data_IF_784691631687
#
_entry.id   IF_784691631687
#
_cell.length_a   1.000
_cell.length_b   1.000
_cell.length_c   1.000
_cell.angle_alpha   90.00
_cell.angle_beta   90.00
_cell.angle_gamma   90.00
#
_symmetry.space_group_name_H-M   'P 1'
#
loop_
_entity.id
_entity.type
_entity.pdbx_description
1 polymer ?
#
# COMPACT_ATOMS: atom_id res chain seq x y z
N UNK A 1 -16.77 14.85 27.08
CA UNK A 1 -15.52 15.34 27.78
C UNK A 1 -14.36 14.88 26.74
N UNK A 2 -13.93 16.26 26.58
CA UNK A 2 -12.82 16.31 25.80
C UNK A 2 -11.71 15.27 25.70
N UNK A 3 -11.17 15.48 27.06
CA UNK A 3 -9.68 14.81 27.52
C UNK A 3 -9.86 13.77 27.55
N UNK A 4 -11.04 12.77 27.85
CA UNK A 4 -11.31 11.11 27.57
C UNK A 4 -11.21 10.80 26.44
N UNK A 5 -11.62 11.42 25.11
CA UNK A 5 -11.65 11.09 23.90
C UNK A 5 -10.31 11.50 23.56
N UNK A 6 -9.44 12.39 24.03
CA UNK A 6 -8.27 12.24 23.44
C UNK A 6 -6.84 11.91 23.48
N UNK A 7 -7.17 10.90 25.35
CA UNK A 7 -6.60 9.52 25.72
C UNK A 7 -6.75 8.59 24.89
N UNK A 8 -8.22 8.10 25.39
CA UNK A 8 -8.68 6.80 24.93
C UNK A 8 -8.12 6.64 23.52
N UNK A 9 -8.58 7.61 22.62
CA UNK A 9 -8.43 7.50 21.18
C UNK A 9 -7.30 7.74 20.44
N UNK A 10 -6.00 7.86 21.14
CA UNK A 10 -4.52 8.17 21.03
C UNK A 10 -3.98 6.72 20.31
N UNK A 11 -4.69 6.05 21.01
CA UNK A 11 -4.17 4.38 20.74
C UNK A 11 -4.78 4.05 19.72
N UNK A 12 -5.64 3.88 18.79
CA UNK A 12 -6.51 3.45 17.97
C UNK A 12 -5.36 4.05 16.69
N UNK A 13 -4.93 2.42 16.15
CA UNK A 13 -4.22 2.70 14.77
C UNK A 13 -5.34 2.60 13.93
N UNK A 14 -6.41 2.73 13.37
CA UNK A 14 -7.10 2.80 12.38
C UNK A 14 -7.24 1.24 11.70
N UNK A 15 -6.52 -0.31 12.43
CA UNK A 15 -6.07 -0.97 11.60
C UNK A 15 -7.24 -1.88 11.75
N UNK A 16 -8.54 -1.55 11.92
CA UNK A 16 -9.63 -2.48 11.16
C UNK A 16 -10.25 -3.50 11.86
N UNK A 17 -8.89 -4.45 13.36
CA UNK A 17 -8.66 -5.40 13.58
C UNK A 17 -10.25 -5.41 14.49
N UNK A 18 -10.46 -4.60 15.18
CA UNK A 18 -11.83 -4.87 15.92
C UNK A 18 -13.26 -4.62 15.00
N UNK A 19 -13.27 -4.11 13.81
CA UNK A 19 -14.21 -3.97 13.39
C UNK A 19 -14.33 -5.99 12.89
N UNK A 20 -13.15 -6.14 12.36
CA UNK A 20 -13.39 -7.92 11.94
C UNK A 20 -13.62 -9.04 13.16
N UNK A 21 -12.98 -8.95 13.87
CA UNK A 21 -13.32 -9.55 15.48
C UNK A 21 -15.01 -9.46 15.96
N UNK A 22 -15.60 -8.35 15.40
CA UNK A 22 -17.09 -7.88 16.05
C UNK A 22 -17.93 -9.04 15.55
N UNK A 23 -18.62 -9.24 16.21
CA UNK A 23 -19.63 -10.64 16.02
C UNK A 23 -21.26 -9.91 15.69
N UNK A 24 -21.33 -8.63 15.98
CA UNK A 24 -22.42 -8.22 15.45
C UNK A 24 -22.06 -6.96 14.35
N UNK A 25 -21.04 -7.11 13.80
CA UNK A 25 -20.48 -6.62 12.39
C UNK A 25 -20.53 -4.79 12.63
N UNK A 26 -20.38 -4.50 13.94
CA UNK A 26 -20.02 -3.18 14.43
C UNK A 26 -18.73 -2.41 13.90
N UNK A 27 -18.71 -1.41 12.76
CA UNK A 27 -17.88 -0.47 12.67
C UNK A 27 -17.11 0.36 13.43
N UNK A 28 -16.34 -0.19 14.89
CA UNK A 28 -15.82 0.10 15.87
C UNK A 28 -14.40 1.23 15.28
N UNK A 29 -13.69 0.89 14.05
CA UNK A 29 -12.43 1.79 13.68
C UNK A 29 -13.55 3.20 13.01
N UNK A 30 -14.78 2.91 12.64
CA UNK A 30 -15.12 4.04 11.84
C UNK A 30 -15.72 5.19 13.10
N UNK A 31 -16.85 4.38 13.81
CA UNK A 31 -16.92 5.47 14.92
C UNK A 31 -16.08 6.18 15.81
N UNK A 32 -14.95 5.82 16.00
CA UNK A 32 -13.35 5.93 16.41
C UNK A 32 -12.49 6.96 15.33
N UNK A 33 -12.50 6.73 14.25
CA UNK A 33 -12.56 8.24 13.13
C UNK A 33 -13.14 9.23 13.26
N UNK A 34 -14.75 9.14 13.31
CA UNK A 34 -15.71 10.05 12.79
C UNK A 34 -15.25 10.88 14.62
N UNK A 35 -15.08 10.33 15.79
CA UNK A 35 -14.75 10.92 17.15
C UNK A 35 -14.11 11.51 16.95
N UNK A 36 -13.20 10.68 16.59
CA UNK A 36 -11.51 11.64 16.31
C UNK A 36 -11.72 13.39 15.75
N UNK A 37 -12.60 13.19 13.98
CA UNK A 37 -12.97 14.30 13.73
C UNK A 37 -13.73 15.35 13.95
N UNK A 38 -14.52 14.63 14.94
CA UNK A 38 -15.37 16.07 15.34
C UNK A 38 -15.10 16.37 16.76
N UNK A 39 -14.67 15.26 17.75
CA UNK A 39 -14.12 16.01 19.21
C UNK A 39 -12.20 15.93 19.42
N UNK A 40 -11.56 16.30 17.98
CA UNK A 40 -10.20 16.78 17.71
C UNK A 40 -10.06 18.47 18.68
N UNK A 41 -9.67 18.38 19.42
CA UNK A 41 -9.17 19.80 20.07
C UNK A 41 -8.69 21.01 19.64
N UNK A 42 -7.58 20.11 18.49
CA UNK A 42 -6.17 20.66 18.18
C UNK A 42 -6.37 20.49 16.64
N UNK A 43 -6.29 21.70 15.88
CA UNK A 43 -5.93 21.07 13.77
C UNK A 43 -4.65 20.12 14.18
N UNK A 44 -4.36 19.56 12.70
CA UNK A 44 -3.54 19.00 12.36
C UNK A 44 -2.29 20.03 12.70
N UNK A 45 -1.01 19.37 13.12
CA UNK A 45 -0.16 20.18 13.55
C UNK A 45 0.93 20.60 11.89
N UNK A 46 1.83 21.71 11.98
CA UNK A 46 2.89 21.17 10.30
C UNK A 46 3.13 20.02 10.17
N UNK A 47 3.59 18.90 11.32
CA UNK A 47 3.97 17.63 10.98
C UNK A 47 2.87 17.17 10.19
N UNK A 48 2.24 16.93 10.87
CA UNK A 48 0.88 16.19 10.00
C UNK A 48 0.55 16.48 8.91
N UNK A 49 0.45 17.68 8.79
CA UNK A 49 0.49 18.33 6.97
C UNK A 49 1.25 17.94 6.11
N UNK A 50 2.76 17.67 6.77
CA UNK A 50 3.36 17.22 6.03
C UNK A 50 3.56 16.07 5.63
N UNK A 51 3.40 14.97 6.45
CA UNK A 51 3.35 13.52 6.22
C UNK A 51 2.40 13.02 5.86
N UNK A 52 1.10 14.13 5.62
CA UNK A 52 -0.11 13.70 4.81
C UNK A 52 0.06 14.48 3.31
N UNK A 53 1.09 15.01 3.34
CA UNK A 53 1.21 15.79 1.85
C UNK A 53 2.12 14.68 0.83
N UNK A 54 1.34 13.74 0.88
CA UNK A 54 2.44 12.72 -0.29
C UNK A 54 2.94 13.02 -1.38
N UNK A 55 2.17 13.68 -2.46
CA UNK A 55 2.41 13.81 -3.67
C UNK A 55 3.35 15.42 -3.91
N UNK A 56 2.90 15.83 -3.25
CA UNK A 56 3.48 17.15 -3.05
C UNK A 56 5.12 16.73 -2.24
N UNK A 57 5.22 16.05 -1.39
CA UNK A 57 6.54 15.66 -0.99
C UNK A 57 7.49 14.91 -2.05
N UNK A 58 6.67 14.04 -2.96
CA UNK A 58 7.21 13.09 -3.73
C UNK A 58 7.53 14.41 -4.36
N UNK A 59 6.85 14.69 -5.37
CA UNK A 59 7.05 15.78 -6.47
C UNK A 59 8.30 16.40 -6.11
N UNK A 60 8.20 17.28 -5.09
CA UNK A 60 9.36 18.08 -3.95
C UNK A 60 10.53 17.44 -4.56
N UNK A 61 11.00 16.44 -3.64
CA UNK A 61 11.98 15.47 -3.06
C UNK A 61 12.29 14.40 -4.13
N UNK A 62 11.41 14.27 -5.55
CA UNK A 62 12.14 13.18 -6.56
C UNK A 62 13.31 13.68 -7.72
N UNK A 63 12.93 15.18 -7.81
CA UNK A 63 14.17 15.79 -8.88
C UNK A 63 15.66 16.17 -8.02
N UNK A 64 15.62 15.79 -6.80
CA UNK A 64 16.88 16.03 -5.89
C UNK A 64 17.11 14.60 -4.88
N UNK A 65 16.26 13.35 -5.33
CA UNK A 65 16.31 12.03 -4.57
C UNK A 65 17.99 11.55 -4.05
N UNK A 66 19.26 12.25 -4.87
CA UNK A 66 20.06 11.90 -4.64
C UNK A 66 20.61 12.60 -3.36
N UNK A 67 20.39 13.72 -3.20
CA UNK A 67 20.49 14.65 -2.14
C UNK A 67 19.54 14.53 -0.96
N UNK A 68 18.05 14.26 -0.87
CA UNK A 68 16.86 14.04 -0.10
C UNK A 68 18.01 12.43 0.60
N UNK A 69 17.96 11.71 -0.05
CA UNK A 69 18.41 10.07 0.23
C UNK A 69 19.45 10.44 1.05
N UNK A 70 20.43 10.93 0.78
CA UNK A 70 21.90 11.42 1.10
C UNK A 70 21.75 11.92 2.68
N UNK A 71 20.43 12.98 2.80
CA UNK A 71 20.91 13.75 3.76
C UNK A 71 19.88 13.11 4.78
N UNK A 72 18.69 12.54 4.76
CA UNK A 72 17.37 11.77 5.74
C UNK A 72 18.17 11.37 6.79
N UNK A 73 19.39 10.35 6.29
CA UNK A 73 19.55 9.75 7.22
C UNK A 73 20.16 10.51 8.29
N UNK A 74 21.05 11.19 8.37
CA UNK A 74 22.15 12.11 8.85
C UNK A 74 21.70 12.56 10.28
N UNK A 75 22.37 12.27 11.00
CA UNK A 75 21.90 12.51 12.69
C UNK A 75 21.63 13.84 12.76
N UNK A 76 22.53 14.55 12.56
CA UNK A 76 22.18 15.88 12.54
C UNK A 76 20.48 16.84 12.01
N UNK A 77 20.27 15.87 10.68
CA UNK A 77 18.43 16.16 10.05
C UNK A 77 17.92 15.26 11.34
N UNK A 78 18.07 13.95 11.86
CA UNK A 78 17.20 13.54 12.00
C UNK A 78 16.95 14.18 12.98
N UNK A 79 18.16 14.60 14.50
CA UNK A 79 17.71 15.82 15.32
C UNK A 79 16.67 17.03 15.21
N UNK A 80 16.81 17.44 13.86
CA UNK A 80 16.06 18.62 13.54
C UNK A 80 14.70 18.02 13.37
N UNK A 81 14.55 17.11 12.87
CA UNK A 81 13.17 16.23 12.69
C UNK A 81 12.20 16.01 13.67
N UNK A 82 13.23 15.38 14.63
CA UNK A 82 12.71 15.49 16.06
C UNK A 82 12.08 16.47 16.91
N UNK A 83 13.36 17.22 17.08
CA UNK A 83 13.29 18.81 17.96
C UNK A 83 12.19 19.49 17.75
N UNK A 84 12.10 19.86 16.41
CA UNK A 84 11.20 20.91 15.54
C UNK A 84 10.01 20.36 15.58
N UNK A 85 9.37 18.74 14.52
CA UNK A 85 8.79 18.68 13.70
C UNK A 85 8.12 17.57 14.67
N UNK A 86 9.18 16.99 15.84
CA UNK A 86 8.31 15.45 16.90
C UNK A 86 8.12 14.23 15.56
N UNK A 87 9.05 14.14 14.55
CA UNK A 87 9.25 13.16 13.89
C UNK A 87 10.56 12.37 14.78
N UNK A 88 9.71 11.24 15.66
CA UNK A 88 11.07 10.21 15.84
C UNK A 88 12.46 10.16 15.18
N UNK A 89 13.71 10.56 16.22
CA UNK A 89 14.95 10.07 15.16
C UNK A 89 15.27 8.75 14.58
N UNK A 90 14.64 7.85 15.56
CA UNK A 90 15.10 6.46 15.20
C UNK A 90 14.47 6.11 13.90
N UNK A 91 13.51 6.49 13.50
CA UNK A 91 12.57 6.21 12.10
C UNK A 91 13.40 6.74 11.11
N UNK A 92 13.64 5.30 10.08
CA UNK A 92 13.76 5.72 8.56
C UNK A 92 12.96 6.06 7.81
N UNK A 93 13.24 6.75 6.67
CA UNK A 93 12.28 7.44 5.70
C UNK A 93 12.12 6.70 4.27
N UNK A 94 11.44 6.27 3.79
CA UNK A 94 11.32 5.58 2.48
C UNK A 94 12.13 6.44 1.34
N UNK A 95 13.19 5.87 0.66
CA UNK A 95 13.69 6.65 -0.43
C UNK A 95 13.09 6.99 -1.69
N UNK A 96 13.70 8.53 -2.41
CA UNK A 96 12.81 9.06 -3.20
C UNK A 96 13.52 8.55 -4.47
N UNK A 97 12.56 8.12 -5.41
CA UNK A 97 13.46 7.82 -6.50
C UNK A 97 13.78 9.27 -7.79
N UNK A 98 14.63 9.32 -8.30
CA UNK A 98 15.01 10.11 -9.38
C UNK A 98 14.38 10.48 -10.55
N UNK A 99 13.28 9.42 -10.70
CA UNK A 99 12.54 9.09 -11.31
C UNK A 99 11.14 8.61 -11.40
N UNK A 100 10.71 9.16 -11.48
CA UNK A 100 8.71 8.87 -11.10
C UNK A 100 8.65 7.56 -11.80
N UNK A 101 7.55 6.56 -11.45
CA UNK A 101 7.20 5.52 -12.13
C UNK A 101 6.58 6.28 -13.84
N UNK A 102 5.46 6.94 -13.21
CA UNK A 102 4.47 7.70 -14.32
C UNK A 102 5.60 7.90 -16.27
N UNK A 103 6.94 8.93 -15.50
CA UNK A 103 7.61 9.36 -16.17
C UNK A 103 8.23 7.85 -17.60
N UNK A 104 8.30 7.15 -16.23
CA UNK A 104 9.36 5.89 -16.64
C UNK A 104 8.38 4.94 -17.84
N UNK A 105 7.01 5.25 -17.32
CA UNK A 105 5.99 4.70 -18.02
C UNK A 105 5.98 4.93 -19.13
N UNK A 106 5.63 6.27 -19.41
CA UNK A 106 5.15 7.19 -20.59
C UNK A 106 6.11 6.91 -21.69
N UNK A 107 7.56 6.60 -21.21
CA UNK A 107 8.99 6.65 -22.08
C UNK A 107 9.11 5.21 -22.46
N UNK A 108 9.17 3.98 -21.63
CA UNK A 108 9.54 2.70 -22.15
C UNK A 108 8.31 1.88 -22.18
N UNK A 109 7.27 2.12 -21.70
CA UNK A 109 5.93 1.20 -21.63
C UNK A 109 4.75 1.52 -22.60
N UNK A 110 4.26 2.70 -22.50
CA UNK A 110 3.12 3.36 -23.41
C UNK A 110 3.11 2.98 -24.55
N UNK A 111 3.72 2.71 -25.18
CA UNK A 111 3.73 2.85 -26.55
C UNK A 111 3.20 1.43 -27.07
N UNK A 112 3.53 0.22 -26.06
CA UNK A 112 3.09 -1.02 -25.86
C UNK A 112 2.03 -1.63 -25.80
N UNK A 113 1.43 -0.89 -25.09
CA UNK A 113 0.20 -1.15 -24.14
C UNK A 113 -1.18 -1.52 -24.78
N UNK A 114 -1.15 -0.48 -25.98
CA UNK A 114 -2.30 -0.57 -27.00
C UNK A 114 -1.93 -1.92 -27.95
N UNK A 115 -1.47 -2.79 -28.12
CA UNK A 115 -1.38 -3.50 -29.09
C UNK A 115 -2.04 -5.01 -28.33
N UNK A 116 -2.33 -4.71 -27.19
CA UNK A 116 -2.93 -5.78 -25.92
C UNK A 116 -4.28 -5.65 -26.10
N UNK A 117 -5.46 -7.09 -26.58
CA UNK A 117 -6.42 -7.17 -26.78
C UNK A 117 -7.31 -6.94 -25.52
N UNK A 118 -6.97 -7.17 -24.20
CA UNK A 118 -7.61 -7.16 -23.21
C UNK A 118 -6.77 -5.81 -22.64
N UNK A 119 -7.45 -5.41 -21.58
CA UNK A 119 -7.40 -3.33 -21.18
C UNK A 119 -7.17 -3.74 -19.91
N UNK A 120 -6.62 -3.07 -18.73
CA UNK A 120 -7.03 -2.74 -17.51
C UNK A 120 -6.24 -1.51 -17.33
N UNK A 121 -7.18 -0.76 -16.19
CA UNK A 121 -6.43 0.74 -15.38
C UNK A 121 -5.77 0.07 -14.43
N UNK A 122 -4.28 1.31 -13.65
CA UNK A 122 -3.53 0.80 -12.94
C UNK A 122 -3.28 2.47 -12.06
N UNK A 123 -3.99 1.98 -10.84
CA UNK A 123 -3.99 3.17 -9.96
C UNK A 123 -2.75 2.49 -9.24
N UNK A 124 -1.39 3.45 -9.55
CA UNK A 124 0.07 3.19 -9.20
C UNK A 124 -0.14 3.62 -7.73
N UNK A 125 -1.00 4.85 -7.47
CA UNK A 125 -0.42 5.73 -6.19
C UNK A 125 0.99 6.24 -6.11
N UNK A 126 0.88 7.25 -4.98
CA UNK A 126 2.01 7.74 -4.21
C UNK A 126 3.53 6.98 -4.13
N UNK A 127 3.01 5.87 -3.60
CA UNK A 127 4.59 4.85 -3.59
C UNK A 127 5.34 4.47 -4.51
N UNK A 128 4.65 3.84 -5.26
CA UNK A 128 5.02 3.92 -6.65
C UNK A 128 5.33 4.78 -7.78
N UNK A 129 4.87 5.72 -7.66
CA UNK A 129 4.83 6.98 -8.31
C UNK A 129 6.75 7.45 -8.00
N UNK A 130 6.75 7.56 -6.57
CA UNK A 130 7.55 8.63 -5.83
C UNK A 130 8.77 7.78 -5.15
N UNK A 131 9.01 6.30 -4.68
CA UNK A 131 9.85 5.92 -3.25
C UNK A 131 9.95 4.35 -4.17
N UNK A 132 9.33 3.86 -5.14
CA UNK A 132 9.43 2.40 -5.45
C UNK A 132 8.77 1.93 -7.01
N UNK A 133 9.29 2.96 -8.13
CA UNK A 133 8.87 2.15 -9.49
C UNK A 133 8.81 1.62 -9.37
N UNK A 134 9.87 0.43 -8.92
CA UNK A 134 9.71 -0.77 -9.42
C UNK A 134 8.93 -1.96 -9.47
N UNK A 135 8.34 -1.45 -8.31
CA UNK A 135 6.50 -2.51 -8.04
C UNK A 135 5.79 -2.12 -9.13
N UNK A 136 5.95 -1.05 -9.66
CA UNK A 136 5.21 -0.28 -10.59
C UNK A 136 5.62 -0.85 -12.43
N UNK A 137 6.52 -1.07 -12.39
CA UNK A 137 7.53 -1.81 -13.35
C UNK A 137 6.92 -3.35 -13.21
N UNK A 138 7.34 -4.24 -12.25
CA UNK A 138 6.85 -5.29 -12.32
C UNK A 138 5.41 -5.63 -12.66
N UNK A 139 4.58 -5.01 -12.30
CA UNK A 139 3.13 -4.84 -12.13
C UNK A 139 2.86 -5.09 -13.59
N UNK A 140 3.51 -4.11 -15.05
CA UNK A 140 3.48 -3.88 -15.74
C UNK A 140 3.71 -4.75 -16.70
N UNK A 141 5.12 -5.27 -16.13
CA UNK A 141 5.72 -6.77 -16.92
C UNK A 141 4.67 -7.94 -16.52
N UNK A 142 4.51 -8.45 -15.67
CA UNK A 142 3.67 -9.43 -15.18
C UNK A 142 2.37 -9.27 -15.98
N UNK A 143 1.09 -8.19 -15.91
CA UNK A 143 0.50 -8.20 -16.25
C UNK A 143 0.09 -8.50 -18.07
N UNK A 144 1.39 -7.73 -18.76
CA UNK A 144 1.90 -7.94 -19.93
C UNK A 144 2.05 -9.45 -20.55
N UNK A 145 2.55 -10.20 -19.58
CA UNK A 145 2.77 -11.32 -20.00
C UNK A 145 1.88 -12.38 -19.14
N UNK A 146 0.45 -11.68 -18.69
CA UNK A 146 -0.46 -12.45 -19.22
C UNK A 146 -1.64 -11.88 -20.23
N UNK A 147 -1.25 -11.09 -21.05
CA UNK A 147 -1.94 -10.33 -22.26
C UNK A 147 -2.82 -9.15 -21.76
N UNK A 148 -2.02 -8.87 -20.74
CA UNK A 148 -3.19 -7.53 -20.18
C UNK A 148 -2.34 -6.50 -21.11
N UNK A 149 -2.84 -5.20 -21.51
CA UNK A 149 -2.20 -4.10 -22.00
C UNK A 149 -2.94 -2.86 -20.41
N UNK A 150 -1.70 -2.17 -20.20
CA UNK A 150 -1.83 -1.32 -18.45
C UNK A 150 -1.76 0.01 -18.90
N UNK A 151 -3.03 0.35 -18.91
CA UNK A 151 -3.32 2.15 -19.02
C UNK A 151 -3.41 2.90 -17.45
N UNK A 152 -2.29 3.18 -17.10
CA UNK A 152 -2.33 4.90 -16.41
C UNK A 152 -3.47 5.77 -16.04
N UNK A 153 -4.01 5.40 -15.17
CA UNK A 153 -4.97 6.85 -15.04
C UNK A 153 -4.72 8.13 -14.57
N UNK A 154 -5.02 8.92 -15.74
CA UNK A 154 -4.56 10.21 -15.97
C UNK A 154 -4.78 11.44 -14.90
N UNK A 155 -4.30 12.17 -14.31
CA UNK A 155 -3.89 13.09 -13.24
C UNK A 155 -4.62 12.26 -11.73
N UNK A 156 -4.45 10.78 -11.69
CA UNK A 156 -4.51 10.06 -10.11
C UNK A 156 -3.85 11.26 -9.10
N UNK A 157 -4.32 11.03 -7.69
CA UNK A 157 -3.85 11.42 -6.77
C UNK A 157 -3.62 10.26 -5.69
N UNK A 158 -2.69 10.39 -4.66
CA UNK A 158 -3.11 9.69 -3.60
C UNK A 158 -4.61 9.28 -3.04
N UNK A 159 -4.71 8.15 -2.76
CA UNK A 159 -5.62 7.49 -1.88
C UNK A 159 -6.38 8.87 -1.01
N UNK A 160 -5.81 9.20 -0.02
CA UNK A 160 -5.90 10.02 0.84
C UNK A 160 -5.80 9.55 2.27
N UNK A 161 -5.14 8.15 2.09
CA UNK A 161 -5.66 7.38 3.54
C UNK A 161 -4.60 8.40 4.73
N UNK A 162 -3.30 8.98 4.46
CA UNK A 162 -2.82 9.55 5.23
C UNK A 162 -2.80 11.03 5.43
N UNK A 163 -4.42 11.78 4.78
CA UNK A 163 -4.57 12.68 5.15
C UNK A 163 -5.93 11.82 6.14
N UNK A 164 -6.62 11.36 6.02
CA UNK A 164 -7.54 10.98 6.71
C UNK A 164 -7.13 10.47 8.10
N UNK A 165 -6.03 9.72 8.29
CA UNK A 165 -5.22 9.75 9.80
C UNK A 165 -4.81 10.31 10.63
N UNK A 166 -4.44 11.30 9.81
CA UNK A 166 -3.96 12.82 10.46
C UNK A 166 -4.92 14.22 10.50
N UNK A 167 -6.36 13.90 9.93
CA UNK A 167 -7.22 14.48 10.63
C UNK A 167 -7.34 15.81 9.47
N UNK A 168 -6.77 15.89 8.06
CA UNK A 168 -6.97 16.57 6.85
C UNK A 168 -8.46 16.40 6.20
N UNK A 169 -9.93 16.10 6.88
CA UNK A 169 -10.71 15.54 6.07
C UNK A 169 -11.26 16.07 4.94
N UNK A 170 -10.78 17.17 4.53
CA UNK A 170 -11.14 18.63 4.05
C UNK A 170 -10.71 17.87 2.86
N UNK A 171 -9.06 17.58 2.88
CA UNK A 171 -7.91 17.28 2.30
C UNK A 171 -8.75 16.12 1.18
N UNK A 172 -8.83 15.36 2.23
CA UNK A 172 -8.82 13.75 1.87
C UNK A 172 -10.01 13.46 0.89
N UNK A 173 -11.26 14.43 1.72
CA UNK A 173 -12.68 14.21 0.35
C UNK A 173 -12.42 15.32 -1.14
N UNK A 174 -11.23 16.30 -0.99
CA UNK A 174 -10.64 16.46 -2.04
C UNK A 174 -10.44 16.13 -3.19
N UNK A 175 -9.34 15.04 -2.24
CA UNK A 175 -8.69 13.66 -3.62
C UNK A 175 -9.47 12.30 -3.98
N UNK A 176 -10.89 12.36 -2.70
CA UNK A 176 -11.53 11.19 -3.08
C UNK A 176 -12.42 11.81 -4.50
N UNK A 177 -13.35 12.74 -3.88
CA UNK A 177 -13.94 13.16 -5.27
C UNK A 177 -13.40 13.14 -6.48
N UNK A 178 -12.02 13.47 -6.82
CA UNK A 178 -11.06 13.43 -7.97
C UNK A 178 -10.65 12.29 -8.07
N UNK A 179 -10.47 11.17 -7.68
CA UNK A 179 -10.50 10.24 -7.60
C UNK A 179 -11.54 9.09 -7.91
N UNK A 180 -12.48 9.54 -7.90
CA UNK A 180 -13.76 8.81 -8.31
C UNK A 180 -13.99 8.94 -9.40
N UNK A 181 -13.75 10.56 -10.24
CA UNK A 181 -14.02 10.87 -11.55
C UNK A 181 -12.89 10.25 -12.34
N UNK A 182 -11.82 10.17 -11.73
CA UNK A 182 -10.74 9.73 -12.91
C UNK A 182 -10.68 8.50 -12.64
N UNK A 183 -10.94 7.52 -11.75
CA UNK A 183 -11.66 5.88 -12.11
C UNK A 183 -13.10 5.64 -12.99
N UNK A 184 -13.56 6.60 -12.82
CA UNK A 184 -15.32 5.92 -13.29
C UNK A 184 -14.80 6.36 -15.32
N UNK A 185 -14.02 7.04 -15.37
CA UNK A 185 -13.43 7.23 -16.69
C UNK A 185 -13.12 5.94 -17.23
N UNK A 186 -12.19 5.21 -16.78
CA UNK A 186 -11.35 3.72 -16.67
C UNK A 186 -12.84 2.95 -16.92
N UNK A 187 -13.58 2.74 -15.53
CA UNK A 187 -14.51 2.02 -15.84
C UNK A 187 -15.66 2.24 -16.91
N UNK A 188 -16.00 3.41 -17.45
CA UNK A 188 -16.85 3.63 -18.47
C UNK A 188 -16.67 3.25 -19.70
N UNK A 189 -15.12 2.67 -19.88
CA UNK A 189 -14.27 2.27 -20.75
C UNK A 189 -13.89 0.45 -20.31
N UNK A 190 -14.93 0.24 -19.82
CA UNK A 190 -15.22 -1.61 -19.21
C UNK A 190 -13.56 -2.04 -18.35
N UNK A 191 -12.97 -1.04 -18.33
CA UNK A 191 -11.79 -1.56 -17.87
C UNK A 191 -11.73 -1.63 -16.38
N UNK A 192 -11.56 -2.92 -15.32
CA UNK A 192 -10.95 -3.10 -13.99
C UNK A 192 -9.93 -2.23 -13.91
N UNK A 193 -10.03 -1.64 -12.72
CA UNK A 193 -8.84 -0.51 -12.18
C UNK A 193 -8.29 -1.84 -11.09
N UNK A 194 -6.85 -2.24 -11.35
CA UNK A 194 -6.17 -2.43 -10.21
C UNK A 194 -5.03 -1.96 -9.47
N UNK A 195 -4.72 -2.32 -8.40
CA UNK A 195 -3.87 -1.54 -7.53
C UNK A 195 -2.73 -2.40 -7.27
N UNK A 196 -1.35 -2.47 -6.34
CA UNK A 196 -0.47 -3.31 -5.77
C UNK A 196 -0.71 -2.44 -4.02
N UNK A 197 -1.72 -1.96 -3.75
CA UNK A 197 -1.76 -1.46 -2.43
C UNK A 197 -2.61 -1.89 -1.89
N UNK A 198 -2.66 -2.79 -0.61
CA UNK A 198 -3.93 -3.18 -0.03
C UNK A 198 -4.79 -1.57 0.35
N UNK A 199 -3.77 -0.74 1.49
CA UNK A 199 -4.16 0.48 1.70
C UNK A 199 -5.04 1.37 0.73
N UNK A 200 -4.51 1.40 -0.15
CA UNK A 200 -5.07 2.34 -1.29
C UNK A 200 -6.62 2.02 -1.76
N UNK A 201 -6.65 0.52 -2.07
CA UNK A 201 -7.94 -0.42 -2.59
C UNK A 201 -9.26 -0.08 -0.82
N UNK A 202 -8.95 -0.84 0.14
CA UNK A 202 -9.43 0.15 1.28
C UNK A 202 -10.19 1.32 1.45
N UNK A 203 -9.12 1.96 1.47
CA UNK A 203 -9.35 3.81 1.54
C UNK A 203 -10.09 3.84 0.35
N UNK A 204 -9.86 3.44 -0.74
CA UNK A 204 -10.93 3.98 -2.27
C UNK A 204 -12.48 3.27 -2.31
N UNK A 205 -12.51 1.84 -1.82
CA UNK A 205 -13.99 1.02 -1.90
C UNK A 205 -14.69 1.65 -0.59
N UNK A 206 -14.08 1.34 0.79
CA UNK A 206 -14.98 1.90 2.04
C UNK A 206 -14.67 3.25 2.56
N UNK A 207 -13.59 3.41 2.89
CA UNK A 207 -13.11 4.44 3.68
C UNK A 207 -14.17 6.04 2.61
N UNK A 208 -13.87 6.35 1.51
CA UNK A 208 -14.80 7.03 0.74
C UNK A 208 -15.91 7.26 1.31
N UNK A 209 -17.06 6.03 0.87
CA UNK A 209 -18.03 6.26 1.59
C UNK A 209 -18.31 6.28 3.10
N UNK A 210 -17.78 5.53 3.48
CA UNK A 210 -18.06 5.26 5.12
C UNK A 210 -17.57 6.37 6.05
N UNK A 211 -16.35 7.04 5.63
CA UNK A 211 -16.03 8.21 6.19
C UNK A 211 -15.72 9.28 6.02
N UNK A 212 -15.34 9.61 4.23
CA UNK A 212 -15.47 10.26 3.76
C UNK A 212 -16.94 10.96 3.06
N UNK A 213 -17.88 10.14 3.34
CA UNK A 213 -19.25 10.15 2.48
C UNK A 213 -19.12 10.79 1.35
N UNK A 214 -18.41 10.08 0.67
CA UNK A 214 -18.35 10.55 -1.07
C UNK A 214 -18.94 8.80 -1.92
N UNK A 215 -20.07 9.19 -2.75
CA UNK A 215 -20.57 8.32 -3.25
C UNK A 215 -19.51 7.72 -4.28
N UNK A 216 -19.02 6.69 -4.35
CA UNK A 216 -18.33 5.71 -5.12
C UNK A 216 -18.55 4.54 -5.71
N UNK A 217 -19.95 4.19 -5.75
CA UNK A 217 -20.52 3.15 -6.24
C UNK A 217 -19.98 2.70 -7.62
N UNK A 218 -20.31 3.58 -8.23
CA UNK A 218 -19.87 3.43 -9.51
C UNK A 218 -18.92 2.78 -10.19
N UNK A 219 -17.45 3.16 -9.44
CA UNK A 219 -16.34 2.78 -9.33
C UNK A 219 -15.64 1.54 -8.46
N UNK A 220 -16.33 1.06 -7.15
CA UNK A 220 -16.44 0.39 -6.04
C UNK A 220 -15.75 -1.03 -6.60
N UNK A 221 -16.63 -1.89 -7.30
CA UNK A 221 -16.75 -3.00 -7.41
C UNK A 221 -15.71 -2.99 -8.80
N UNK A 222 -15.58 -2.40 -9.93
CA UNK A 222 -14.30 -2.23 -10.59
C UNK A 222 -12.80 -2.06 -10.06
N UNK A 223 -12.77 -1.94 -9.00
CA UNK A 223 -11.62 -1.85 -8.07
C UNK A 223 -10.95 -3.04 -7.26
N UNK A 224 -9.79 -3.60 -7.54
CA UNK A 224 -9.25 -5.03 -7.20
C UNK A 224 -7.94 -4.20 -6.91
N UNK A 225 -7.68 -5.55 -5.77
CA UNK A 225 -5.98 -5.92 -5.51
C UNK A 225 -5.57 -6.74 -6.68
N UNK A 226 -4.32 -6.25 -7.45
CA UNK A 226 -3.76 -6.70 -8.40
C UNK A 226 -3.76 -8.58 -8.40
N UNK A 227 -3.29 -8.59 -7.01
CA UNK A 227 -3.30 -10.43 -6.62
C UNK A 227 -4.26 -10.69 -6.51
N UNK A 228 -5.85 -10.38 -6.30
CA UNK A 228 -7.18 -10.31 -6.53
C UNK A 228 -7.47 -11.10 -8.10
N UNK A 229 -7.42 -9.99 -8.41
CA UNK A 229 -7.50 -9.94 -10.41
C UNK A 229 -6.65 -10.95 -10.61
N UNK A 230 -5.38 -11.05 -10.70
CA UNK A 230 -4.46 -12.33 -11.19
C UNK A 230 -4.61 -13.46 -10.56
N UNK A 231 -5.33 -13.50 -9.60
CA UNK A 231 -5.93 -15.45 -9.46
C UNK A 231 -7.44 -15.18 -9.42
N UNK A 232 -8.25 -14.86 -9.38
CA UNK A 232 -9.15 -14.76 -10.17
C UNK A 232 -9.31 -15.49 -11.47
N UNK A 233 -8.45 -14.62 -12.71
CA UNK A 233 -7.76 -15.05 -13.93
C UNK A 233 -7.67 -16.70 -13.84
N UNK A 234 -6.86 -17.27 -13.14
CA UNK A 234 -6.30 -18.29 -12.91
C UNK A 234 -7.17 -19.11 -12.79
N UNK A 235 -7.67 -19.25 -12.09
CA UNK A 235 -9.29 -20.00 -10.98
C UNK A 235 -10.22 -20.23 -12.15
N UNK A 236 -10.38 -18.96 -12.77
CA UNK A 236 -10.96 -19.03 -14.42
C UNK A 236 -10.66 -19.68 -15.47
N UNK A 237 -9.63 -20.49 -15.13
CA UNK A 237 -8.76 -20.50 -16.97
C UNK A 237 -8.39 -20.09 -17.32
N UNK A 238 -8.72 -18.76 -17.52
CA UNK A 238 -8.56 -17.32 -18.67
C UNK A 238 -6.94 -17.30 -18.56
N UNK A 239 -6.14 -17.36 -17.66
CA UNK A 239 -4.60 -17.13 -17.58
C UNK A 239 -4.34 -18.50 -17.51
N UNK A 240 -2.42 -18.85 -17.60
CA UNK A 240 -1.64 -19.69 -17.07
C UNK A 240 -0.47 -18.99 -16.40
N UNK A 241 -0.03 -19.55 -16.00
CA UNK A 241 1.26 -18.90 -15.69
C UNK A 241 2.16 -20.33 -15.35
N UNK A 242 3.46 -19.86 -16.38
CA UNK A 242 5.15 -20.50 -16.15
C UNK A 242 5.70 -20.00 -15.09
N UNK A 243 6.19 -21.18 -14.38
CA UNK A 243 7.64 -20.19 -13.57
C UNK A 243 8.95 -21.01 -13.98
N UNK A 244 9.90 -20.45 -13.68
CA UNK A 244 10.89 -20.34 -13.84
C UNK A 244 11.69 -21.82 -12.71
N UNK A 245 12.34 -22.41 -13.50
CA UNK A 245 12.72 -24.22 -12.91
C UNK A 245 13.57 -24.22 -12.02
N UNK A 246 14.24 -22.80 -11.56
CA UNK A 246 15.57 -22.67 -10.31
C UNK A 246 15.25 -21.81 -9.37
N UNK A 247 13.89 -20.88 -9.84
CA UNK A 247 13.57 -20.32 -8.39
C UNK A 247 13.16 -21.20 -7.19
N UNK A 248 13.74 -20.52 -6.01
CA UNK A 248 13.83 -20.50 -4.53
C UNK A 248 14.23 -20.11 -4.11
N UNK A 249 12.62 -19.88 -2.46
CA UNK A 249 12.71 -19.10 -1.90
C UNK A 249 12.07 -19.27 -0.67
N UNK A 250 12.54 -19.16 0.68
CA UNK A 250 11.99 -19.34 1.91
C UNK A 250 11.24 -18.23 2.10
N UNK A 251 9.72 -17.98 2.00
CA UNK A 251 8.78 -16.62 1.82
C UNK A 251 8.19 -16.86 3.63
N UNK A 252 8.35 -16.23 4.62
CA UNK A 252 6.93 -15.61 5.14
C UNK A 252 6.23 -14.53 4.66
N UNK A 253 4.84 -14.83 4.97
CA UNK A 253 3.94 -13.80 4.26
C UNK A 253 3.20 -13.13 5.85
N UNK A 254 3.37 -11.60 5.77
CA UNK A 254 2.57 -10.94 6.59
C UNK A 254 1.04 -10.30 5.98
N UNK A 255 -0.21 -10.51 6.69
CA UNK A 255 -1.29 -10.39 6.11
C UNK A 255 -1.48 -8.59 6.83
N UNK A 256 -1.06 -7.52 5.67
CA UNK A 256 -1.79 -6.62 6.20
C UNK A 256 -3.04 -6.31 6.96
N UNK A 257 -3.04 -5.17 7.76
CA UNK A 257 -4.65 -5.32 9.07
C UNK A 257 -5.90 -4.98 7.70
N UNK A 258 -5.37 -4.06 6.77
CA UNK A 258 -6.46 -3.46 5.91
C UNK A 258 -6.67 -4.74 4.55
N UNK A 259 -5.99 -5.26 4.72
CA UNK A 259 -6.27 -6.21 3.72
C UNK A 259 -7.09 -7.46 4.22
N UNK A 260 -6.80 -7.45 5.62
CA UNK A 260 -7.81 -8.41 6.50
C UNK A 260 -8.51 -7.83 6.47
N UNK A 261 -9.15 -7.04 6.69
CA UNK A 261 -10.51 -6.26 6.87
C UNK A 261 -11.14 -6.37 5.42
N UNK A 262 -10.92 -6.52 3.81
CA UNK A 262 -11.06 -6.68 3.02
C UNK A 262 -11.53 -8.42 2.78
N UNK A 263 -10.99 -9.38 3.40
CA UNK A 263 -10.57 -10.65 3.20
C UNK A 263 -10.02 -11.52 2.10
N UNK A 264 -9.08 -10.55 1.52
CA UNK A 264 -8.21 -10.71 0.28
C UNK A 264 -6.73 -11.25 0.39
N UNK A 265 -6.48 -11.30 2.14
CA UNK A 265 -4.97 -11.86 2.38
C UNK A 265 -4.87 -13.80 1.34
N UNK A 266 -6.30 -14.46 1.23
CA UNK A 266 -5.99 -15.60 0.40
C UNK A 266 -5.51 -15.42 -1.12
N UNK A 267 -5.61 -14.53 -1.87
CA UNK A 267 -5.51 -14.15 -3.08
C UNK A 267 -4.17 -14.50 -3.02
N UNK A 268 -3.45 -13.37 -1.99
CA UNK A 268 -2.09 -12.61 -2.46
C UNK A 268 -1.22 -14.12 -2.13
N UNK A 269 -1.79 -15.03 -0.83
CA UNK A 269 -1.12 -16.37 -0.31
C UNK A 269 -1.30 -17.28 -1.01
N UNK A 270 -2.18 -17.68 -1.65
CA UNK A 270 -2.77 -18.90 -2.89
C UNK A 270 -1.58 -18.20 -4.58
N UNK A 271 -1.45 -17.54 -4.55
CA UNK A 271 -0.53 -16.66 -5.95
C UNK A 271 1.16 -17.50 -5.26
N UNK A 272 0.96 -16.92 -4.33
CA UNK A 272 3.02 -17.42 -3.82
C UNK A 272 2.98 -18.91 -3.20
N UNK A 273 1.85 -19.14 -3.16
CA UNK A 273 2.24 -20.88 -2.19
C UNK A 273 2.39 -21.77 -4.03
N UNK A 274 1.48 -21.41 -5.55
CA UNK A 274 1.55 -21.55 -6.72
C UNK A 274 3.01 -21.86 -7.16
N UNK A 275 4.15 -21.20 -6.86
CA UNK A 275 5.20 -20.94 -7.31
C UNK A 275 6.38 -22.06 -6.88
N UNK A 276 6.63 -22.88 -7.61
CA UNK A 276 7.38 -24.38 -7.91
C UNK A 276 8.74 -23.45 -6.83
N UNK A 277 9.05 -24.37 -5.90
CA UNK A 277 10.31 -24.11 -4.60
C UNK A 277 10.12 -23.44 -3.44
N UNK A 278 9.12 -22.63 -3.86
CA UNK A 278 9.11 -21.96 -2.43
C UNK A 278 8.58 -22.69 -1.38
N UNK A 279 9.18 -22.39 -0.16
CA UNK A 279 8.78 -22.81 1.51
C UNK A 279 7.95 -21.75 2.06
N UNK A 280 6.95 -21.70 2.24
CA UNK A 280 5.91 -21.03 2.31
C UNK A 280 5.37 -20.46 3.77
N UNK A 281 5.95 -19.68 4.89
CA UNK A 281 5.17 -19.76 5.84
C UNK A 281 4.49 -18.44 6.39
N UNK A 282 3.17 -19.04 6.60
CA UNK A 282 1.65 -17.51 6.81
C UNK A 282 2.44 -17.13 8.10
N UNK A 283 2.77 -16.05 8.41
CA UNK A 283 2.77 -15.35 9.65
C UNK A 283 1.40 -14.94 10.56
N UNK A 284 1.47 -15.53 11.58
CA UNK A 284 0.29 -14.76 12.47
C UNK A 284 -0.35 -13.18 12.23
N UNK A 285 -1.96 -13.28 12.38
CA UNK A 285 -2.29 -12.05 12.23
C UNK A 285 -1.69 -10.86 13.36
N UNK A 286 -1.27 -10.30 13.39
CA UNK A 286 -0.57 -8.89 13.72
C UNK A 286 0.23 -7.99 13.52
N UNK A 287 -0.45 -6.78 13.83
CA UNK A 287 -0.43 -5.45 13.37
C UNK A 287 1.06 -5.36 13.55
N UNK A 288 1.95 -4.60 12.47
CA UNK A 288 2.98 -4.19 12.56
C UNK A 288 2.97 -2.41 13.07
N UNK A 289 2.23 -2.18 13.30
CA UNK A 289 2.53 -0.98 14.55
C UNK A 289 2.60 0.82 13.96
N UNK A 290 3.08 0.31 12.67
CA UNK A 290 3.14 1.76 12.07
C UNK A 290 1.71 2.74 11.81
N UNK A 291 0.65 2.44 11.59
CA UNK A 291 -0.01 2.85 10.84
C UNK A 291 0.20 4.26 10.07
N UNK A 292 0.01 4.08 8.95
CA UNK A 292 0.58 5.16 8.23
C UNK A 292 1.51 5.62 8.50
N UNK A 293 1.12 7.11 9.28
CA UNK A 293 1.47 7.91 9.83
C UNK A 293 2.03 8.51 11.38
N UNK A 294 0.89 7.21 11.93
CA UNK A 294 1.14 7.19 13.34
C UNK A 294 2.54 6.70 13.85
N UNK A 295 3.49 5.87 13.50
CA UNK A 295 4.42 5.47 14.21
C UNK A 295 5.76 6.60 13.57
N UNK A 296 5.59 7.35 13.04
CA UNK A 296 6.78 8.17 12.59
C UNK A 296 6.96 9.42 13.90
N UNK A 297 5.55 9.74 14.42
CA UNK A 297 5.48 10.44 15.72
C UNK A 297 6.11 10.09 17.01
N UNK A 298 6.94 10.98 17.68
CA UNK A 298 7.98 10.75 18.75
C UNK A 298 7.22 10.39 19.97
N UNK A 299 5.96 10.85 20.21
CA UNK A 299 4.84 10.26 21.03
C UNK A 299 4.07 8.81 20.93
N UNK A 300 4.18 8.74 19.63
CA UNK A 300 3.87 7.35 19.38
C UNK A 300 4.65 6.07 18.73
N UNK A 301 6.03 6.51 18.99
CA UNK A 301 7.18 5.54 18.60
C UNK A 301 6.90 4.53 19.51
N UNK A 302 7.09 4.26 20.79
CA UNK A 302 7.38 3.35 21.59
C UNK A 302 6.03 2.51 21.68
N UNK A 303 4.88 2.87 21.38
CA UNK A 303 3.55 2.44 20.77
C UNK A 303 3.06 1.43 20.27
N UNK A 304 3.99 2.09 18.62
CA UNK A 304 4.17 1.05 17.54
C UNK A 304 4.95 0.36 17.56
N UNK A 305 6.17 0.44 18.17
CA UNK A 305 6.99 -0.92 18.30
C UNK A 305 6.79 -1.75 18.97
N UNK A 306 5.87 -1.63 20.53
CA UNK A 306 5.48 -2.39 20.79
C UNK A 306 4.02 -3.22 20.39
N UNK A 307 3.37 -2.53 19.74
CA UNK A 307 2.51 -3.48 18.98
C UNK A 307 2.73 -4.66 18.02
N UNK A 308 3.93 -3.68 17.08
CA UNK A 308 4.86 -4.80 15.97
C UNK A 308 5.65 -5.64 16.70
N UNK A 309 5.88 -5.71 17.90
CA UNK A 309 7.12 -6.48 18.54
C UNK A 309 6.62 -8.09 18.49
N UNK A 310 5.15 -8.54 18.79
CA UNK A 310 4.75 -10.02 18.21
C UNK A 310 5.69 -10.31 16.54
N UNK A 311 4.93 -9.45 15.82
CA UNK A 311 5.21 -9.94 14.48
C UNK A 311 6.72 -9.75 14.41
N UNK A 312 7.80 -9.19 14.83
CA UNK A 312 8.95 -8.70 14.63
C UNK A 312 9.59 -10.12 15.11
N UNK A 313 9.59 -10.71 16.07
CA UNK A 313 9.84 -11.63 16.97
C UNK A 313 9.08 -13.19 16.15
N UNK A 314 7.88 -12.89 15.78
CA UNK A 314 7.86 -14.29 14.81
C UNK A 314 8.78 -14.02 13.65
N UNK A 315 9.06 -13.01 12.96
CA UNK A 315 9.60 -12.99 11.68
C UNK A 315 11.03 -13.69 11.99
N UNK A 316 11.97 -13.14 13.34
CA UNK A 316 12.94 -13.66 13.79
C UNK A 316 12.94 -15.01 14.15
N UNK A 317 12.18 -15.69 14.66
CA UNK A 317 12.12 -17.26 14.82
C UNK A 317 11.86 -17.88 13.27
N UNK A 318 11.14 -17.38 12.03
CA UNK A 318 10.95 -18.28 10.94
C UNK A 318 12.27 -17.63 10.21
N UNK A 319 12.88 -16.65 10.43
CA UNK A 319 14.41 -16.33 9.54
C UNK A 319 14.02 -16.73 8.14
N UNK A 320 13.16 -16.35 7.33
CA UNK A 320 12.87 -16.20 5.71
C UNK A 320 14.00 -15.36 5.17
N UNK A 321 13.89 -16.03 3.84
CA UNK A 321 15.03 -15.18 2.85
C UNK A 321 14.16 -13.48 2.79
N UNK A 322 12.96 -13.87 2.78
CA UNK A 322 12.58 -12.51 2.59
C UNK A 322 10.78 -12.60 3.24
N UNK A 323 10.31 -10.96 3.67
CA UNK A 323 8.71 -11.07 3.89
C UNK A 323 7.77 -10.85 2.88
N UNK A 324 6.47 -11.39 2.53
CA UNK A 324 6.00 -10.81 1.52
C UNK A 324 5.01 -10.22 2.06
N UNK A 325 4.52 -8.97 1.56
CA UNK A 325 2.93 -8.59 2.27
C UNK A 325 3.38 -6.86 1.01
N UNK A 326 1.67 -7.28 0.83
CA UNK A 326 0.54 -6.19 0.34
C UNK A 326 0.98 -4.74 0.84
N UNK A 327 1.59 -4.60 1.64
CA UNK A 327 1.34 -3.05 2.50
C UNK A 327 2.86 -2.46 2.50
N UNK A 328 2.55 -1.26 1.78
CA UNK A 328 4.28 -0.63 1.97
C UNK A 328 4.81 0.00 3.09
N UNK A 329 3.57 0.84 3.77
CA UNK A 329 3.77 1.21 5.45
C UNK A 329 4.01 -0.44 6.48
N UNK A 330 3.69 -1.15 6.04
CA UNK A 330 4.18 -2.29 6.77
C UNK A 330 5.52 -3.11 6.43
N UNK A 331 6.32 -3.01 5.03
CA UNK A 331 7.71 -2.61 5.00
C UNK A 331 8.42 -2.03 5.59
N UNK A 332 7.92 -0.98 5.37
CA UNK A 332 8.87 0.04 6.04
C UNK A 332 9.31 -0.19 7.55
N UNK A 333 8.33 -0.77 8.12
CA UNK A 333 8.25 -0.95 9.42
C UNK A 333 8.50 -1.98 10.12
N UNK A 334 8.54 -3.13 9.14
CA UNK A 334 9.56 -4.39 9.00
C UNK A 334 10.51 -4.35 9.02
N UNK A 335 10.61 -4.01 8.07
CA UNK A 335 12.58 -3.47 7.49
C UNK A 335 13.09 -2.71 8.07
N UNK A 336 12.78 -1.88 8.79
CA UNK A 336 13.64 -0.97 10.22
C UNK A 336 13.07 -1.82 11.36
N UNK A 337 12.47 -2.36 11.86
CA UNK A 337 12.19 -3.14 12.72
C UNK A 337 13.34 -4.49 12.88
N UNK A 338 13.63 -5.31 12.19
CA UNK A 338 13.62 -6.43 11.97
C UNK A 338 15.06 -7.15 11.08
N UNK A 339 15.11 -5.69 10.17
CA UNK A 339 16.48 -5.91 9.08
C UNK A 339 15.88 -7.00 7.97
N UNK A 340 15.05 -7.99 7.84
CA UNK A 340 14.64 -8.59 6.52
C UNK A 340 13.76 -8.04 5.64
N UNK A 341 14.77 -8.02 4.20
CA UNK A 341 13.69 -7.41 3.42
C UNK A 341 11.96 -7.50 3.17
N UNK A 342 11.60 -6.94 2.46
CA UNK A 342 10.48 -7.08 2.59
C UNK A 342 9.69 -6.58 0.80
N UNK A 343 9.25 -7.72 0.28
CA UNK A 343 8.96 -7.46 -1.44
C UNK A 343 7.18 -7.82 -1.30
N UNK A 344 6.53 -6.84 -2.16
CA UNK A 344 5.24 -7.10 -2.68
C UNK A 344 5.26 -8.42 -3.22
N UNK A 345 4.22 -9.01 -3.01
CA UNK A 345 3.49 -10.36 -4.13
C UNK A 345 3.77 -10.03 -5.19
N UNK A 346 3.40 -8.80 -6.30
CA UNK A 346 3.64 -8.98 -7.48
C UNK A 346 4.91 -8.88 -7.73
N UNK A 347 5.56 -8.67 -6.95
CA UNK A 347 7.75 -8.38 -7.64
C UNK A 347 7.75 -9.67 -7.16
N UNK A 348 7.39 -10.33 -5.98
CA UNK A 348 7.96 -11.84 -6.06
C UNK A 348 7.75 -12.74 -7.29
N UNK A 349 5.96 -12.83 -7.76
CA UNK A 349 5.66 -13.08 -8.95
C UNK A 349 6.72 -12.69 -10.17
N UNK A 350 6.84 -11.24 -10.74
CA UNK A 350 7.69 -10.67 -11.80
C UNK A 350 9.43 -11.99 -11.30
N UNK A 351 9.50 -12.17 -10.55
CA UNK A 351 10.87 -12.72 -10.27
C UNK A 351 10.81 -14.16 -10.78
N UNK A 352 9.55 -14.45 -9.97
CA UNK A 352 9.60 -15.90 -10.66
C UNK A 352 8.74 -16.23 -11.34
N UNK A 353 8.34 -15.91 -12.14
CA UNK A 353 7.73 -16.28 -13.67
C UNK A 353 8.84 -16.33 -14.66
N UNK A 354 8.53 -17.03 -15.34
CA UNK A 354 9.52 -17.45 -16.81
C UNK A 354 8.02 -16.47 -17.55
N UNK A 355 8.74 -15.02 -17.91
CA UNK A 355 7.95 -14.23 -18.79
C UNK A 355 7.44 -14.33 -20.28
N UNK A 356 8.43 -15.27 -20.68
CA UNK A 356 8.32 -15.40 -22.01
C UNK A 356 7.11 -16.43 -21.96
N UNK A 357 7.73 -17.65 -21.10
CA UNK A 357 6.82 -18.82 -21.45
C UNK A 357 5.31 -18.56 -21.15
N UNK A 358 5.02 -17.62 -19.73
CA UNK A 358 3.94 -16.98 -19.54
C UNK A 358 3.14 -16.20 -21.07
N UNK A 359 3.32 -15.45 -21.77
CA UNK A 359 3.24 -14.64 -22.89
C UNK A 359 2.73 -15.88 -23.92
N UNK A 360 3.79 -16.51 -23.99
CA UNK A 360 2.92 -17.61 -25.12
C UNK A 360 1.73 -18.68 -24.78
N UNK A 361 1.66 -18.74 -23.23
CA UNK A 361 0.59 -19.43 -23.04
C UNK A 361 -0.92 -18.36 -22.89
N UNK A 362 -0.39 -17.80 -22.88
CA UNK A 362 -1.93 -16.18 -22.79
C UNK A 362 -1.94 -15.46 -23.98
N UNK A 363 -0.68 -15.24 -24.72
CA UNK A 363 -1.04 -14.92 -26.38
C UNK A 363 -1.73 -15.48 -27.49
#
# INVERSE_FOLDING_TARGET
>A
NKYFFDEALKYCLNCKRCDVACPSGVKISDIIQEARIEFSTHGPKLRDRMLASTDFMGTLASPFAPIVNATLPLKPVKAILDGVLGIDHRRTFPKYSGTKFESWFKKNAAGKQAEFKKQIAYFHGCYVNYNYPQLGKDFVTVMNALGYGVNLLDGEKCCGVAMIVNGLTEGAKKHAKHNVKVLQKAVDKDMKVLTTSSTCVLTMRDEYKDLLKIDNSGVRDSLLLATKFIYSLIDTGKVKLAFKKDYKARIAYHTPCHLEKLGWGIFSTSLLKMIPGVEFTMLDSNCCGISGTYGFKKENYEVSQAIGKPLFDQIGRVAPDFVACDCETCKWQIEMSTGFTVKNPISVLAEALDLEATAKLNG
#
